data_IF_239304272408
#
_entry.id   IF_239304272408
#
_cell.length_a   1.000
_cell.length_b   1.000
_cell.length_c   1.000
_cell.angle_alpha   90.00
_cell.angle_beta   90.00
_cell.angle_gamma   90.00
#
_symmetry.space_group_name_H-M   'P 1'
#
loop_
_entity.id
_entity.type
_entity.pdbx_description
1 polymer ?
#
# COMPACT_ATOMS: atom_id res chain seq x y z
N UNK A 1 -11.30 -16.93 44.39
CA UNK A 1 -11.46 -15.81 43.91
C UNK A 1 -10.41 -16.06 42.55
N UNK A 2 -10.81 -15.34 41.36
CA UNK A 2 -10.37 -15.60 40.28
C UNK A 2 -9.86 -14.10 40.29
N UNK A 3 -8.23 -14.16 40.21
CA UNK A 3 -7.64 -12.91 40.14
C UNK A 3 -7.80 -12.35 38.23
N UNK A 4 -8.96 -11.21 38.28
CA UNK A 4 -8.81 -10.55 37.18
C UNK A 4 -7.62 -9.89 36.55
N UNK A 5 -7.42 -10.75 35.96
CA UNK A 5 -6.19 -10.03 35.11
C UNK A 5 -6.26 -8.57 34.80
N UNK A 6 -5.06 -7.90 34.62
CA UNK A 6 -5.17 -6.32 34.86
C UNK A 6 -4.61 -6.14 33.11
N UNK A 7 -5.18 -4.57 32.86
CA UNK A 7 -4.87 -4.32 31.19
C UNK A 7 -3.32 -4.62 30.74
N UNK A 8 -2.51 -4.37 32.14
CA UNK A 8 -1.22 -4.92 31.24
C UNK A 8 -1.04 -6.27 31.12
N UNK A 9 -1.45 -7.48 32.24
CA UNK A 9 -1.51 -8.42 31.53
C UNK A 9 -1.97 -9.30 30.52
N UNK A 10 -3.05 -8.26 30.31
CA UNK A 10 -3.98 -9.14 29.02
C UNK A 10 -3.14 -8.10 27.88
N UNK A 11 -2.84 -7.13 27.82
CA UNK A 11 -1.40 -6.46 26.83
C UNK A 11 -0.67 -7.38 26.68
N UNK A 12 0.14 -7.85 27.52
CA UNK A 12 1.56 -8.67 27.32
C UNK A 12 0.91 -10.00 26.89
N UNK A 13 -0.37 -10.72 26.90
CA UNK A 13 -0.43 -11.73 26.58
C UNK A 13 -0.79 -11.77 24.96
N UNK A 14 -1.47 -10.56 24.45
CA UNK A 14 -1.67 -10.21 22.95
C UNK A 14 -0.01 -9.91 22.73
N UNK A 15 0.29 -9.11 22.87
CA UNK A 15 1.63 -9.42 22.29
C UNK A 15 2.69 -10.25 22.01
N UNK A 16 2.20 -11.16 23.42
CA UNK A 16 2.83 -12.12 22.83
C UNK A 16 2.72 -13.59 22.52
N UNK A 17 1.10 -12.80 21.90
CA UNK A 17 0.36 -14.67 20.75
C UNK A 17 -0.22 -13.73 19.65
N UNK A 18 -0.23 -12.67 19.66
CA UNK A 18 -0.81 -12.22 18.31
C UNK A 18 0.70 -12.55 16.98
N UNK A 19 -0.52 -13.29 16.44
CA UNK A 19 0.03 -13.63 15.10
C UNK A 19 -0.27 -12.87 13.96
N UNK A 20 0.61 -11.86 13.15
CA UNK A 20 0.08 -11.05 12.16
C UNK A 20 0.90 -11.11 11.11
N UNK A 21 0.98 -12.55 10.45
CA UNK A 21 1.66 -12.93 9.12
C UNK A 21 1.91 -11.65 8.29
N UNK A 22 2.96 -11.67 7.26
CA UNK A 22 2.97 -10.93 5.94
C UNK A 22 2.32 -11.53 5.30
N UNK A 23 1.01 -11.60 4.74
CA UNK A 23 0.38 -12.20 3.56
C UNK A 23 0.27 -11.62 2.52
N UNK A 24 0.11 -10.36 2.32
CA UNK A 24 -0.22 -9.05 1.64
C UNK A 24 1.34 -9.46 0.89
N UNK A 25 1.33 -9.34 -0.16
CA UNK A 25 1.98 -9.20 -1.44
C UNK A 25 2.18 -7.71 -2.34
N UNK A 26 3.67 -7.24 -2.58
CA UNK A 26 3.88 -6.04 -3.17
C UNK A 26 4.47 -6.42 -4.63
N UNK A 27 4.05 -6.71 -5.44
CA UNK A 27 4.59 -7.46 -6.77
C UNK A 27 5.76 -6.14 -7.58
N UNK A 28 5.05 -4.73 -7.16
CA UNK A 28 6.32 -4.03 -7.58
C UNK A 28 7.49 -4.06 -6.46
N UNK A 29 7.50 -3.60 -5.20
CA UNK A 29 8.38 -3.56 -4.50
C UNK A 29 9.40 -5.17 -3.73
N UNK A 30 8.57 -6.22 -4.32
CA UNK A 30 9.18 -7.71 -4.46
C UNK A 30 8.65 -8.21 -3.08
N UNK A 31 8.01 -7.58 -2.40
CA UNK A 31 8.60 -8.18 -0.81
C UNK A 31 7.15 -8.17 -0.45
N UNK A 32 6.72 -9.19 0.92
CA UNK A 32 5.77 -9.61 1.38
C UNK A 32 5.59 -8.43 2.35
N UNK A 33 4.42 -7.56 3.12
CA UNK A 33 4.04 -7.04 4.17
C UNK A 33 2.38 -7.56 4.72
N UNK A 34 2.22 -6.50 5.76
CA UNK A 34 0.90 -6.82 6.38
C UNK A 34 0.27 -5.31 6.19
N UNK A 35 -0.91 -5.33 6.40
CA UNK A 35 -1.84 -3.95 6.20
C UNK A 35 -1.98 -3.74 7.89
N UNK A 36 -2.64 -2.74 8.18
CA UNK A 36 -3.53 -2.31 9.39
C UNK A 36 -4.54 -3.40 9.55
N UNK A 37 -5.13 -3.50 8.38
CA UNK A 37 -6.35 -4.21 8.51
C UNK A 37 -6.49 -5.72 8.77
N UNK A 38 -4.87 -6.38 8.04
CA UNK A 38 -4.18 -7.27 9.16
C UNK A 38 -4.19 -7.74 10.28
N UNK A 39 -3.51 -6.40 10.53
CA UNK A 39 -3.42 -6.58 12.14
C UNK A 39 -4.58 -6.61 13.08
N UNK A 40 -5.57 -5.64 12.57
CA UNK A 40 -7.05 -5.08 13.34
C UNK A 40 -7.67 -6.78 12.88
N UNK A 41 -7.90 -7.15 12.32
CA UNK A 41 -8.48 -8.35 12.15
C UNK A 41 -8.50 -9.84 13.16
N UNK A 42 -6.83 -9.89 13.13
CA UNK A 42 -5.83 -10.71 13.97
C UNK A 42 -6.62 -10.62 15.84
N UNK A 43 -6.44 -9.05 16.03
CA UNK A 43 -6.56 -8.61 17.32
C UNK A 43 -7.78 -8.90 17.58
N UNK A 44 -8.77 -8.74 16.76
CA UNK A 44 -10.62 -9.13 17.10
C UNK A 44 -10.65 -10.47 18.22
N UNK A 45 -10.13 -11.14 17.63
CA UNK A 45 -10.55 -12.53 18.59
C UNK A 45 -10.20 -12.55 20.12
N UNK A 46 -9.04 -11.54 20.42
CA UNK A 46 -8.25 -11.57 21.62
C UNK A 46 -9.11 -10.38 22.37
N UNK A 47 -9.39 -9.15 21.59
CA UNK A 47 -10.32 -8.21 22.37
C UNK A 47 -11.61 -8.57 22.83
N UNK A 48 -12.11 -9.49 22.12
CA UNK A 48 -13.58 -9.88 22.07
C UNK A 48 -13.07 -11.03 23.35
N UNK A 49 -12.75 -11.68 23.55
CA UNK A 49 -12.17 -12.87 25.02
C UNK A 49 -11.58 -12.30 26.23
N UNK A 50 -10.85 -11.28 25.89
CA UNK A 50 -10.78 -10.08 27.11
C UNK A 50 -11.55 -9.28 27.25
N UNK A 51 -12.65 -8.66 27.04
CA UNK A 51 -13.33 -7.70 27.36
C UNK A 51 -12.50 -6.23 27.08
N UNK A 52 -11.48 -6.02 26.03
CA UNK A 52 -11.59 -4.60 25.41
C UNK A 52 -11.58 -4.38 24.17
N UNK A 53 -11.61 -2.82 24.33
CA UNK A 53 -12.14 -1.76 23.09
C UNK A 53 -10.70 -1.45 23.12
N UNK A 54 -10.62 -1.02 21.57
CA UNK A 54 -9.57 -0.34 21.11
C UNK A 54 -9.98 0.83 19.78
N UNK A 55 -9.58 1.76 20.57
CA UNK A 55 -9.91 2.98 19.51
C UNK A 55 -8.71 3.69 18.66
N UNK A 56 -8.71 4.41 17.53
CA UNK A 56 -7.84 4.92 16.74
C UNK A 56 -8.05 6.14 16.51
N UNK A 57 -7.24 7.17 16.62
CA UNK A 57 -7.46 8.59 16.33
C UNK A 57 -6.11 9.05 15.33
N UNK A 58 -6.67 9.91 14.51
CA UNK A 58 -5.68 10.22 13.49
C UNK A 58 -5.91 12.17 13.52
N UNK A 59 -4.34 12.64 13.79
CA UNK A 59 -4.05 14.05 13.53
C UNK A 59 -3.53 14.15 12.36
N UNK A 60 -3.85 15.61 11.69
CA UNK A 60 -2.52 16.04 10.84
C UNK A 60 -1.81 17.01 11.59
N UNK A 61 -0.26 16.55 11.16
CA UNK A 61 0.72 17.66 11.69
C UNK A 61 1.43 17.89 10.89
N UNK A 62 2.14 19.54 10.67
CA UNK A 62 3.26 19.88 10.00
C UNK A 62 4.16 19.95 11.27
N UNK A 63 5.59 19.28 10.08
CA UNK A 63 6.98 19.70 10.64
C UNK A 63 7.56 19.71 9.51
N UNK A 64 8.68 21.24 9.45
CA UNK A 64 9.18 21.57 8.40
C UNK A 64 8.52 21.41 7.47
N UNK A 65 7.66 22.39 6.91
CA UNK A 65 6.86 22.52 5.57
C UNK A 65 6.32 21.22 5.44
N UNK A 66 6.35 20.43 5.92
CA UNK A 66 6.05 18.74 5.19
C UNK A 66 4.46 18.38 6.23
N UNK A 67 3.47 17.58 5.72
CA UNK A 67 2.88 17.13 6.22
C UNK A 67 2.99 15.93 6.65
N UNK A 68 2.36 15.31 8.24
CA UNK A 68 2.38 14.48 8.32
C UNK A 68 0.57 13.80 8.81
N UNK A 69 0.25 12.51 8.84
CA UNK A 69 -0.62 11.96 9.33
C UNK A 69 0.02 11.38 10.76
N UNK A 70 -0.32 11.54 12.00
CA UNK A 70 0.22 11.00 13.74
C UNK A 70 -1.34 9.86 13.82
N UNK A 71 -1.28 8.60 13.58
CA UNK A 71 -2.34 8.04 14.38
C UNK A 71 -1.63 7.26 15.80
N UNK A 72 -2.78 7.60 16.99
CA UNK A 72 -2.81 7.29 18.40
C UNK A 72 -3.85 6.16 18.06
N UNK A 73 -3.56 4.54 18.70
CA UNK A 73 -4.03 3.47 19.00
C UNK A 73 -4.09 3.56 20.70
N UNK A 74 -5.32 3.37 20.89
CA UNK A 74 -5.59 2.93 22.03
C UNK A 74 -6.55 1.65 22.58
N UNK A 75 -5.62 1.30 23.35
CA UNK A 75 -6.92 -0.27 24.16
C UNK A 75 -6.92 -0.03 25.11
N UNK A 76 -8.03 -0.57 25.62
CA UNK A 76 -8.80 -0.01 27.53
C UNK A 76 -9.68 -1.45 27.48
N UNK A 77 -9.49 -1.32 28.93
CA UNK A 77 -10.56 -2.58 29.59
C UNK A 77 -11.56 -1.61 30.29
N UNK A 78 -11.73 -0.33 30.17
CA UNK A 78 -13.00 0.58 30.98
C UNK A 78 -13.20 0.86 31.94
N UNK A 79 -11.45 0.54 32.44
CA UNK A 79 -10.89 1.50 33.80
C UNK A 79 -9.77 2.11 33.62
N UNK A 80 -8.57 1.44 32.46
CA UNK A 80 -7.45 1.78 32.52
C UNK A 80 -7.06 1.83 30.82
N UNK A 81 -6.35 2.33 30.38
CA UNK A 81 -6.15 2.61 29.11
C UNK A 81 -4.57 2.55 29.27
N UNK A 82 -3.63 1.72 27.81
CA UNK A 82 -2.34 1.67 26.92
C UNK A 82 -2.34 2.48 25.77
N UNK A 83 -1.67 3.51 24.66
CA UNK A 83 -1.49 3.89 23.90
C UNK A 83 -0.14 3.80 23.46
N UNK A 84 -0.17 3.69 22.13
CA UNK A 84 0.86 3.99 21.16
C UNK A 84 0.63 4.81 19.77
N UNK A 85 1.21 5.72 19.21
CA UNK A 85 1.37 6.70 18.21
C UNK A 85 2.22 6.04 17.35
N UNK A 86 1.89 6.02 15.94
CA UNK A 86 2.82 6.05 14.60
C UNK A 86 2.55 6.90 13.73
N UNK A 87 3.55 7.67 13.42
CA UNK A 87 3.84 8.70 12.03
C UNK A 87 3.68 7.77 10.16
N UNK A 88 3.16 8.85 9.61
CA UNK A 88 3.30 8.75 7.92
C UNK A 88 3.57 10.26 7.34
N UNK A 89 4.59 10.35 6.69
CA UNK A 89 4.53 11.35 6.04
C UNK A 89 3.49 11.34 4.85
N UNK A 90 2.75 13.13 4.53
CA UNK A 90 1.83 12.38 3.25
C UNK A 90 2.35 13.22 1.90
N UNK A 91 2.67 12.40 0.96
CA UNK A 91 3.21 13.16 -0.54
C UNK A 91 1.81 14.56 -0.57
N UNK A 92 2.92 15.55 -1.10
CA UNK A 92 2.13 16.60 -1.31
C UNK A 92 1.38 16.27 -3.14
N UNK A 93 1.85 15.11 -3.64
CA UNK A 93 1.88 14.88 -4.94
C UNK A 93 1.81 13.46 -5.23
N UNK A 94 1.28 12.48 -5.95
CA UNK A 94 1.32 10.78 -6.29
C UNK A 94 0.53 10.27 -7.58
N UNK A 95 0.84 10.26 -8.48
CA UNK A 95 1.01 9.93 -10.00
C UNK A 95 -0.28 8.69 -9.57
N UNK A 96 -1.34 9.39 -10.17
CA UNK A 96 -2.18 8.50 -10.10
C UNK A 96 -3.29 8.15 -8.86
N UNK A 97 -3.11 9.12 -8.13
CA UNK A 97 -3.87 9.59 -6.83
C UNK A 97 -4.48 10.87 -6.99
N UNK A 98 -5.58 10.93 -6.40
CA UNK A 98 -5.89 12.10 -5.47
C UNK A 98 -5.36 12.88 -4.28
N UNK A 99 -5.84 14.39 -3.76
CA UNK A 99 -5.80 14.51 -2.30
C UNK A 99 -6.22 13.36 -1.57
N UNK A 100 -7.49 12.72 -1.78
CA UNK A 100 -8.14 12.36 -0.44
C UNK A 100 -7.34 10.93 -0.16
N UNK A 101 -6.95 10.29 -1.43
CA UNK A 101 -6.20 9.09 -1.67
C UNK A 101 -4.72 9.03 -0.92
N UNK A 102 -4.13 10.03 -1.61
CA UNK A 102 -2.79 10.32 -0.90
C UNK A 102 -3.07 10.62 0.67
N UNK A 103 -3.77 11.10 1.05
CA UNK A 103 -4.13 11.57 2.76
C UNK A 103 -4.31 10.11 2.90
N UNK A 104 -5.71 9.27 2.71
CA UNK A 104 -5.62 7.83 3.22
C UNK A 104 -4.79 7.00 3.19
N UNK A 105 -3.94 6.94 2.35
CA UNK A 105 -3.19 6.07 2.07
C UNK A 105 -1.81 6.48 3.36
N UNK A 106 -1.47 7.73 3.84
CA UNK A 106 -0.57 7.97 5.06
C UNK A 106 -1.53 7.85 5.91
N UNK A 107 -3.24 7.58 6.18
CA UNK A 107 -3.90 7.40 7.44
C UNK A 107 -3.02 5.35 7.87
N UNK A 108 -3.49 5.04 6.27
CA UNK A 108 -3.28 3.59 6.92
C UNK A 108 -1.89 3.24 7.21
N UNK A 109 -0.84 4.11 6.52
CA UNK A 109 0.39 3.79 7.21
C UNK A 109 0.85 4.03 8.65
N UNK A 110 0.36 5.08 8.99
CA UNK A 110 0.16 5.61 10.22
C UNK A 110 -0.38 5.26 11.36
N UNK A 111 -1.65 4.52 11.46
CA UNK A 111 -2.48 3.33 11.75
C UNK A 111 -1.45 1.81 12.00
N UNK A 112 -0.74 1.69 10.82
CA UNK A 112 -0.25 0.36 10.65
C UNK A 112 0.99 0.54 11.79
N UNK A 113 1.66 1.13 11.84
CA UNK A 113 2.99 1.31 12.58
C UNK A 113 2.38 1.85 14.34
N UNK A 114 1.26 2.65 14.05
CA UNK A 114 1.22 2.36 15.66
C UNK A 114 -0.08 1.44 16.27
N UNK A 115 -0.20 0.57 15.37
CA UNK A 115 -0.89 -0.82 15.48
C UNK A 115 0.64 -1.68 15.76
N UNK A 116 1.76 -1.96 15.00
CA UNK A 116 2.50 -2.35 15.41
C UNK A 116 3.44 -2.14 16.72
N UNK A 117 3.52 -0.91 17.23
CA UNK A 117 3.56 -0.22 18.16
C UNK A 117 3.63 -0.68 19.74
N UNK A 118 1.72 -0.36 19.58
CA UNK A 118 1.08 -1.12 20.62
C UNK A 118 1.29 -2.68 20.78
N UNK A 119 1.26 -3.06 19.52
CA UNK A 119 0.95 -4.79 20.13
C UNK A 119 2.62 -5.83 19.89
N UNK A 120 3.66 -5.10 20.48
CA UNK A 120 5.26 -5.02 19.76
C UNK A 120 5.70 -6.03 18.73
N UNK A 121 4.55 -5.71 17.42
CA UNK A 121 4.71 -6.76 16.24
C UNK A 121 6.00 -5.98 15.53
N UNK A 122 7.18 -7.16 15.28
CA UNK A 122 8.12 -7.56 15.01
C UNK A 122 7.87 -7.29 13.58
N UNK A 123 8.70 -6.39 12.80
CA UNK A 123 9.06 -6.28 10.96
C UNK A 123 10.44 -6.22 10.86
N UNK A 124 10.79 -7.42 10.88
CA UNK A 124 12.10 -8.47 11.07
C UNK A 124 13.09 -7.74 9.51
N UNK A 125 12.37 -6.83 8.46
CA UNK A 125 13.50 -6.61 7.84
C UNK A 125 13.27 -4.65 7.79
N UNK A 126 13.91 -4.55 8.98
CA UNK A 126 14.89 -3.69 8.85
C UNK A 126 15.24 -2.94 7.45
N UNK A 127 14.99 -1.20 7.41
CA UNK A 127 15.51 -0.74 5.97
C UNK A 127 17.34 -0.97 5.84
N UNK A 128 17.47 -1.25 7.17
CA UNK A 128 18.92 -1.41 6.89
C UNK A 128 19.70 -3.35 6.82
N UNK A 129 18.67 -4.04 6.08
CA UNK A 129 18.97 -4.98 5.72
C UNK A 129 19.68 -5.01 4.25
N UNK A 130 20.60 -5.73 3.64
CA UNK A 130 21.23 -5.43 2.72
C UNK A 130 20.65 -5.65 1.50
N UNK A 131 19.26 -6.73 1.73
CA UNK A 131 18.35 -6.48 0.64
C UNK A 131 17.66 -5.97 0.68
N UNK A 132 17.58 -4.80 1.24
CA UNK A 132 16.76 -3.03 1.02
C UNK A 132 17.90 -2.52 0.48
N UNK A 133 18.95 -2.66 0.87
CA UNK A 133 19.76 -1.36 0.04
C UNK A 133 20.14 -2.07 -1.33
N UNK A 134 19.88 -3.26 -1.63
CA UNK A 134 19.89 -4.13 -2.89
C UNK A 134 18.83 -3.57 -3.87
N UNK A 135 17.76 -3.73 -2.92
CA UNK A 135 16.47 -3.70 -3.59
C UNK A 135 16.29 -1.58 -4.56
N UNK A 136 16.84 -0.56 -3.59
CA UNK A 136 16.45 0.88 -3.52
C UNK A 136 17.10 1.14 -4.52
N UNK A 137 18.78 0.25 -4.91
CA UNK A 137 20.03 0.39 -5.84
C UNK A 137 19.11 0.08 -7.17
N UNK A 138 18.94 -1.04 -6.96
CA UNK A 138 18.00 -1.96 -8.37
C UNK A 138 16.85 -0.67 -8.89
N UNK A 139 16.09 -0.02 -7.99
CA UNK A 139 14.99 1.25 -8.46
C UNK A 139 16.06 2.00 -9.21
N UNK A 140 16.96 2.41 -8.57
CA UNK A 140 17.60 3.73 -8.88
C UNK A 140 18.59 3.76 -10.27
N UNK A 141 18.98 2.27 -10.79
CA UNK A 141 19.39 2.37 -11.49
C UNK A 141 18.75 1.63 -13.02
N UNK A 142 17.45 1.86 -12.73
CA UNK A 142 16.78 1.59 -13.68
C UNK A 142 16.22 3.65 -14.28
N UNK A 143 17.03 4.39 -13.84
CA UNK A 143 16.75 5.81 -14.21
C UNK A 143 18.30 6.60 -14.86
N UNK A 144 18.90 5.95 -15.11
CA UNK A 144 20.01 6.52 -15.24
C UNK A 144 20.75 5.43 -16.68
N UNK A 145 20.07 4.70 -17.72
CA UNK A 145 20.81 4.09 -18.60
C UNK A 145 20.23 4.75 -19.64
N UNK A 146 20.51 6.09 -19.96
CA UNK A 146 20.63 5.95 -21.60
C UNK A 146 22.06 6.86 -21.37
N UNK A 147 23.02 6.50 -22.44
CA UNK A 147 24.08 6.78 -23.54
C UNK A 147 25.37 6.31 -23.27
N UNK A 148 25.20 5.64 -24.49
CA UNK A 148 26.72 4.89 -25.26
C UNK A 148 27.42 3.39 -25.41
N UNK A 149 27.20 3.00 -26.31
CA UNK A 149 27.27 2.65 -27.51
C UNK A 149 28.52 1.02 -26.76
N UNK A 150 28.51 0.51 -27.54
CA UNK A 150 29.02 -0.61 -28.92
C UNK A 150 29.72 -1.97 -28.43
N UNK A 151 28.87 -2.69 -29.06
CA UNK A 151 29.34 -4.07 -29.78
C UNK A 151 30.35 -4.86 -29.41
N UNK A 152 29.92 -6.36 -29.89
CA UNK A 152 29.20 -7.27 -30.02
C UNK A 152 30.01 -8.87 -28.95
N UNK A 153 29.26 -9.98 -28.63
CA UNK A 153 29.19 -11.16 -28.91
C UNK A 153 28.37 -12.20 -28.60
N UNK A 154 27.55 -12.92 -29.24
CA UNK A 154 26.84 -14.35 -29.24
C UNK A 154 25.66 -14.52 -28.03
N UNK A 155 24.62 -14.96 -28.93
CA UNK A 155 23.70 -15.17 -28.21
C UNK A 155 23.46 -16.43 -27.14
N UNK A 156 23.11 -16.78 -26.53
CA UNK A 156 22.26 -18.08 -26.43
C UNK A 156 20.63 -18.54 -26.31
N UNK A 157 19.98 -19.12 -26.70
CA UNK A 157 18.71 -19.13 -27.26
C UNK A 157 17.63 -18.92 -26.85
N UNK A 158 15.96 -18.91 -27.52
CA UNK A 158 15.18 -18.01 -26.86
C UNK A 158 14.44 -18.79 -25.44
N UNK A 159 14.35 -17.77 -24.31
CA UNK A 159 13.27 -18.37 -23.33
C UNK A 159 11.96 -17.45 -23.42
N UNK A 160 10.65 -18.05 -23.62
CA UNK A 160 9.66 -17.43 -24.27
C UNK A 160 9.16 -16.74 -22.59
N UNK A 161 9.03 -15.15 -23.67
CA UNK A 161 9.19 -14.15 -22.71
C UNK A 161 7.33 -14.54 -22.39
N UNK A 162 7.20 -14.23 -21.28
CA UNK A 162 6.07 -14.09 -20.60
C UNK A 162 5.79 -12.58 -21.01
N UNK A 163 4.25 -12.22 -21.38
CA UNK A 163 3.89 -11.44 -21.48
C UNK A 163 3.67 -10.44 -20.28
N UNK A 164 4.01 -9.31 -20.56
CA UNK A 164 3.66 -8.26 -19.44
C UNK A 164 1.89 -8.65 -18.68
N UNK A 165 2.33 -9.03 -17.25
CA UNK A 165 1.07 -8.89 -16.66
C UNK A 165 0.41 -7.79 -16.32
N UNK A 166 -0.43 -7.36 -17.02
CA UNK A 166 -1.48 -6.16 -17.01
C UNK A 166 -1.77 -5.95 -15.36
N UNK A 167 -1.36 -5.06 -14.43
CA UNK A 167 -2.41 -4.85 -13.70
C UNK A 167 -3.89 -4.81 -13.49
N UNK A 168 -4.63 -5.78 -12.84
CA UNK A 168 -6.23 -5.53 -13.08
C UNK A 168 -6.81 -5.04 -12.31
N UNK A 169 -6.08 -4.12 -11.44
CA UNK A 169 -6.94 -3.09 -10.42
C UNK A 169 -6.56 -1.88 -11.28
N UNK A 170 -5.51 -1.69 -12.04
CA UNK A 170 -5.30 -0.61 -12.94
C UNK A 170 -6.48 -0.81 -13.82
N UNK A 171 -6.48 -1.77 -14.05
CA UNK A 171 -7.14 -1.68 -15.61
C UNK A 171 -8.46 -1.69 -15.38
N UNK A 172 -9.42 -2.32 -14.48
CA UNK A 172 -10.52 -1.88 -13.80
C UNK A 172 -10.79 -0.30 -13.70
N UNK A 173 -9.68 0.27 -12.81
CA UNK A 173 -9.96 1.99 -12.72
C UNK A 173 -10.05 2.58 -14.37
N UNK A 174 -9.15 2.35 -15.34
CA UNK A 174 -9.00 2.71 -16.24
C UNK A 174 -10.53 2.44 -17.36
N UNK A 175 -10.92 1.16 -17.39
CA UNK A 175 -12.44 0.85 -17.90
C UNK A 175 -13.24 1.71 -17.34
N UNK A 176 -13.27 1.60 -15.96
CA UNK A 176 -14.00 2.94 -15.39
C UNK A 176 -14.46 4.24 -15.75
N UNK A 177 -12.98 4.99 -15.45
CA UNK A 177 -12.82 5.98 -16.41
C UNK A 177 -13.56 6.25 -17.70
N UNK A 178 -13.00 5.42 -18.86
CA UNK A 178 -13.23 5.28 -19.98
C UNK A 178 -15.25 5.22 -20.22
N UNK A 179 -15.73 4.58 -19.02
CA UNK A 179 -17.63 4.63 -18.96
C UNK A 179 -17.69 5.69 -18.61
N UNK A 180 -17.18 6.64 -18.14
CA UNK A 180 -16.98 7.88 -17.61
C UNK A 180 -17.25 9.13 -18.46
N UNK A 181 -16.33 8.99 -19.13
CA UNK A 181 -15.71 9.74 -20.36
C UNK A 181 -16.77 10.22 -21.14
N UNK A 182 -16.71 11.91 -21.18
CA UNK A 182 -17.74 12.84 -21.31
C UNK A 182 -17.49 13.36 -22.76
N UNK A 183 -16.11 13.18 -23.30
CA UNK A 183 -15.71 13.59 -24.83
C UNK A 183 -14.50 12.55 -25.51
N UNK A 184 -14.48 12.47 -26.89
CA UNK A 184 -13.75 12.18 -27.48
C UNK A 184 -12.15 12.31 -27.07
N UNK A 185 -12.04 13.62 -26.65
CA UNK A 185 -10.46 14.63 -25.99
C UNK A 185 -10.33 13.75 -24.98
N UNK A 186 -11.36 13.36 -24.14
CA UNK A 186 -10.59 12.69 -22.47
C UNK A 186 -10.33 11.05 -22.83
N UNK A 187 -10.96 10.20 -24.12
CA UNK A 187 -10.82 9.25 -24.56
C UNK A 187 -9.36 8.78 -25.18
N UNK A 188 -9.21 10.04 -25.97
CA UNK A 188 -8.20 10.52 -26.38
C UNK A 188 -6.90 10.80 -25.33
N UNK A 189 -7.10 11.52 -24.56
CA UNK A 189 -6.05 11.28 -23.53
C UNK A 189 -5.68 10.22 -22.79
N UNK A 190 -6.80 9.69 -22.25
CA UNK A 190 -6.43 8.10 -21.23
C UNK A 190 -5.85 7.08 -22.55
N UNK A 191 -6.23 7.15 -24.13
CA UNK A 191 -5.79 5.91 -25.11
C UNK A 191 -4.49 6.22 -24.73
N UNK A 192 -3.56 7.61 -24.84
CA UNK A 192 -2.31 8.52 -25.24
C UNK A 192 -1.36 7.99 -23.73
N UNK A 193 -1.94 8.26 -22.81
CA UNK A 193 -1.51 8.28 -21.34
C UNK A 193 -1.26 6.67 -21.04
N UNK A 194 -1.49 5.69 -21.76
CA UNK A 194 -1.72 4.43 -21.26
C UNK A 194 -1.33 3.73 -22.54
N UNK A 195 0.13 3.76 -22.88
CA UNK A 195 0.60 3.33 -24.23
C UNK A 195 0.69 1.78 -23.38
N UNK A 196 1.23 1.25 -22.60
CA UNK A 196 1.83 -0.33 -22.32
C UNK A 196 0.17 -1.18 -22.35
N UNK A 197 -0.83 -0.54 -21.96
CA UNK A 197 -2.47 -1.16 -22.37
C UNK A 197 -2.62 -1.71 -23.41
N UNK A 198 -2.40 -0.52 -24.61
CA UNK A 198 -2.98 -0.43 -26.28
C UNK A 198 -2.82 -1.91 -26.56
N UNK A 199 -2.28 -2.68 -25.94
CA UNK A 199 -2.17 -4.13 -26.59
C UNK A 199 -3.06 -4.72 -26.04
N UNK A 200 -4.04 -4.92 -25.08
CA UNK A 200 -4.48 -5.03 -23.93
C UNK A 200 -6.05 -4.94 -24.51
N UNK A 201 -6.78 -6.34 -25.07
CA UNK A 201 -7.90 -6.45 -25.45
C UNK A 201 -8.92 -5.88 -25.05
N UNK A 202 -8.91 -5.53 -23.62
CA UNK A 202 -10.11 -5.22 -22.73
C UNK A 202 -10.23 -3.71 -22.82
N UNK A 203 -8.89 -2.98 -22.40
CA UNK A 203 -8.74 -1.63 -22.48
C UNK A 203 -9.10 -1.11 -24.30
N UNK A 204 -8.45 -2.17 -24.93
CA UNK A 204 -8.81 -1.14 -26.63
C UNK A 204 -10.42 -1.55 -26.94
N UNK A 205 -10.95 -2.51 -26.66
CA UNK A 205 -12.51 -2.78 -26.89
C UNK A 205 -13.25 -1.72 -26.31
N UNK A 206 -12.40 -1.52 -24.69
CA UNK A 206 -13.72 -0.49 -23.81
C UNK A 206 -13.22 1.20 -24.59
N UNK A 207 -11.94 1.48 -25.36
CA UNK A 207 -11.99 2.82 -25.64
C UNK A 207 -12.80 3.00 -27.41
N UNK A 208 -12.49 1.95 -27.87
CA UNK A 208 -13.14 1.76 -29.30
C UNK A 208 -14.75 1.87 -29.26
N UNK A 209 -15.50 1.36 -27.68
CA UNK A 209 -17.06 1.23 -27.85
C UNK A 209 -17.44 2.69 -27.35
N UNK A 210 -16.78 3.11 -26.22
CA UNK A 210 -16.59 4.50 -25.66
C UNK A 210 -16.23 5.70 -26.71
N UNK A 211 -15.45 5.55 -28.21
CA UNK A 211 -15.58 6.35 -28.85
C UNK A 211 -16.64 6.66 -29.70
N UNK A 212 -17.47 5.01 -30.22
CA UNK A 212 -18.71 5.15 -31.20
C UNK A 212 -19.47 6.46 -30.34
N UNK A 213 -19.75 6.51 -29.13
CA UNK A 213 -20.68 7.75 -28.68
C UNK A 213 -20.31 9.22 -29.30
N UNK A 214 -19.01 9.33 -29.76
CA UNK A 214 -18.25 10.90 -29.96
C UNK A 214 -17.90 10.59 -31.09
N UNK A 215 -18.79 10.37 -32.30
CA UNK A 215 -18.37 10.56 -33.73
C UNK A 215 -17.93 11.78 -34.27
N UNK A 216 -16.40 12.42 -34.97
CA UNK A 216 -16.15 12.84 -35.21
C UNK A 216 -16.64 14.17 -35.84
#
# INVERSE_FOLDING_TARGET
METKMTLHEKLNLIQTKLEAPKDLYNKFGNYRYRSAESILAATKPFLREMGLTLVTESKISEHLNRIYVECTVTISDGKTSESASGMAREEETKKGMDGSQITGAAMSYAKKYALGNLFAIDDTKDADTTEYAQQVQAAQQSTTATVSQAKPKQAPKPVKQQAPQVDEERLMLLLQDISHARSRKTLTTIWNENKDLQSNPRFSEAVQEASKKYPK
#
